data_IF_865082461911
#
_entry.id   IF_865082461911
#
_cell.length_a   1.000
_cell.length_b   1.000
_cell.length_c   1.000
_cell.angle_alpha   90.00
_cell.angle_beta   90.00
_cell.angle_gamma   90.00
#
_symmetry.space_group_name_H-M   'P 1'
#
loop_
_entity.id
_entity.type
_entity.pdbx_description
1 polymer ?
#
# COMPACT_ATOMS: atom_id res chain seq x y z
N UNK A 1 -5.67 5.36 28.10
CA UNK A 1 -6.04 4.94 26.82
C UNK A 1 -5.93 3.73 26.59
N UNK A 2 -7.02 2.86 26.35
CA UNK A 2 -6.40 1.15 26.38
C UNK A 2 -5.59 0.97 25.12
N UNK A 3 -5.08 0.68 24.81
CA UNK A 3 -4.13 -0.15 23.99
C UNK A 3 -5.52 -1.14 23.25
N UNK A 4 -5.97 -0.65 22.11
CA UNK A 4 -6.83 -2.05 21.27
C UNK A 4 -5.81 -3.09 21.01
N UNK A 5 -6.66 -4.16 21.43
CA UNK A 5 -6.30 -5.40 21.50
C UNK A 5 -6.64 -5.92 19.96
N UNK A 6 -6.38 -5.69 18.92
CA UNK A 6 -6.41 -5.66 17.85
C UNK A 6 -6.22 -7.64 17.43
N UNK A 7 -5.48 -8.50 17.94
CA UNK A 7 -4.95 -9.73 17.68
C UNK A 7 -6.54 -10.50 17.68
N UNK A 8 -7.63 -9.83 17.89
CA UNK A 8 -8.63 -10.60 17.70
C UNK A 8 -9.04 -10.52 16.23
N UNK A 9 -8.93 -9.60 15.83
CA UNK A 9 -9.45 -9.22 14.13
C UNK A 9 -8.30 -10.02 13.34
N UNK A 10 -9.19 -10.29 12.47
CA UNK A 10 -8.94 -11.74 11.56
C UNK A 10 -8.41 -10.25 9.95
N UNK A 11 -8.53 -9.78 9.59
CA UNK A 11 -8.84 -8.51 8.96
C UNK A 11 -7.32 -7.41 9.06
N UNK A 12 -6.40 -7.04 7.81
CA UNK A 12 -5.95 -5.87 8.19
C UNK A 12 -5.98 -5.05 6.94
N UNK A 13 -5.41 -3.18 6.55
CA UNK A 13 -5.89 -3.20 5.88
C UNK A 13 -4.83 -2.42 5.64
N UNK A 14 -4.56 -1.94 4.39
CA UNK A 14 -3.69 -1.18 3.79
C UNK A 14 -4.05 0.11 2.82
N UNK A 15 -3.61 1.47 3.38
CA UNK A 15 -3.83 2.45 2.33
C UNK A 15 -2.93 2.94 1.96
N UNK A 16 -2.35 2.66 0.57
CA UNK A 16 -1.16 3.29 -0.11
C UNK A 16 -1.40 4.46 -0.67
N UNK A 17 -0.53 5.43 -0.43
CA UNK A 17 -0.32 6.68 -1.14
C UNK A 17 0.42 6.82 -2.21
N UNK A 18 0.00 7.23 -3.29
CA UNK A 18 0.82 7.23 -4.35
C UNK A 18 0.08 8.20 -5.73
N UNK A 19 1.64 8.59 -6.23
CA UNK A 19 1.42 9.58 -7.10
C UNK A 19 0.28 9.69 -8.88
N UNK A 20 0.23 7.96 -8.88
CA UNK A 20 -1.14 7.80 -9.45
C UNK A 20 -1.56 6.19 -8.95
N UNK A 21 -2.92 6.10 -9.66
CA UNK A 21 -3.10 4.69 -8.99
C UNK A 21 -4.03 4.48 -10.22
N UNK A 22 -3.77 3.06 -10.37
CA UNK A 22 -4.57 2.14 -11.85
C UNK A 22 -5.83 1.48 -11.05
N UNK A 23 -6.49 1.67 -11.33
CA UNK A 23 -8.41 1.01 -10.37
C UNK A 23 -7.78 -0.80 -10.24
N UNK A 24 -8.40 -1.42 -9.73
CA UNK A 24 -8.22 -2.73 -9.82
C UNK A 24 -9.21 -3.27 -10.58
N UNK A 25 -9.97 -3.00 -10.83
CA UNK A 25 -11.50 -3.31 -11.40
C UNK A 25 -11.02 -3.23 -12.72
N UNK A 26 -10.21 -2.78 -13.85
CA UNK A 26 -9.61 -2.19 -14.78
C UNK A 26 -8.93 -1.36 -15.57
N UNK A 27 -9.04 -0.49 -16.54
CA UNK A 27 -8.10 0.50 -17.27
C UNK A 27 -7.85 1.79 -16.71
N UNK A 28 -9.19 2.17 -15.78
CA UNK A 28 -9.18 3.43 -15.06
C UNK A 28 -7.71 3.63 -14.42
N UNK A 29 -6.80 5.16 -14.83
CA UNK A 29 -5.77 5.24 -13.92
C UNK A 29 -6.19 6.97 -13.88
N UNK A 30 -5.74 7.21 -11.90
CA UNK A 30 -5.99 8.43 -11.46
C UNK A 30 -4.69 8.38 -10.92
N UNK A 31 -4.57 10.24 -11.75
CA UNK A 31 -3.49 10.57 -11.11
C UNK A 31 -2.46 10.50 -12.21
N UNK A 32 -1.22 11.34 -12.09
CA UNK A 32 -0.25 11.32 -13.13
C UNK A 32 1.22 10.66 -12.76
N UNK A 33 1.37 10.08 -13.17
CA UNK A 33 3.03 8.88 -13.04
C UNK A 33 4.05 10.19 -12.60
N UNK A 34 4.60 9.96 -11.49
CA UNK A 34 5.80 11.27 -11.60
C UNK A 34 6.64 10.93 -12.62
N UNK A 35 7.62 11.63 -12.76
CA UNK A 35 9.36 11.69 -13.33
C UNK A 35 9.53 10.92 -12.68
N UNK A 36 9.90 11.37 -11.37
CA UNK A 36 10.66 10.53 -10.19
C UNK A 36 10.11 9.99 -9.14
N UNK A 37 10.54 9.05 -8.57
CA UNK A 37 9.83 8.22 -7.35
C UNK A 37 10.72 9.05 -5.77
N UNK A 38 10.36 8.36 -4.83
CA UNK A 38 10.75 8.32 -3.89
C UNK A 38 12.47 8.04 -3.39
N UNK A 39 13.49 9.20 -3.50
CA UNK A 39 14.76 8.19 -3.59
C UNK A 39 15.54 7.69 -1.95
N UNK A 40 16.76 6.90 -2.45
CA UNK A 40 17.23 6.35 -0.81
C UNK A 40 17.49 7.60 0.04
N UNK A 41 18.11 8.89 -0.80
CA UNK A 41 18.16 10.10 0.49
C UNK A 41 16.59 10.52 1.24
N UNK A 42 15.78 10.59 0.42
CA UNK A 42 14.66 11.21 1.09
C UNK A 42 14.38 9.85 2.07
N UNK A 43 14.48 8.72 2.02
CA UNK A 43 13.97 7.79 3.38
C UNK A 43 14.93 8.13 4.08
N UNK A 44 16.40 8.47 4.05
CA UNK A 44 17.40 8.82 4.99
C UNK A 44 17.01 9.80 5.28
N UNK A 45 16.51 11.27 4.98
CA UNK A 45 16.36 11.95 5.64
C UNK A 45 15.04 12.12 6.61
N UNK A 46 13.88 11.25 6.37
CA UNK A 46 12.84 10.86 7.12
C UNK A 46 13.27 9.59 7.67
N UNK A 47 13.99 9.02 8.00
CA UNK A 47 14.50 8.39 9.26
C UNK A 47 15.20 9.21 9.89
N UNK A 48 16.07 9.93 9.63
CA UNK A 48 16.93 11.20 11.21
C UNK A 48 15.67 11.32 11.73
N UNK A 49 14.44 12.09 11.15
CA UNK A 49 13.04 12.74 11.96
C UNK A 49 12.41 11.36 12.69
N UNK A 50 13.09 10.15 12.57
CA UNK A 50 12.33 9.38 13.83
C UNK A 50 12.58 8.46 14.71
N UNK A 51 14.30 8.78 14.82
CA UNK A 51 15.13 8.24 15.51
C UNK A 51 14.92 7.22 16.35
N UNK A 52 14.02 6.95 16.88
CA UNK A 52 13.75 5.98 17.90
C UNK A 52 12.56 4.63 18.04
N UNK A 53 12.11 5.15 16.45
CA UNK A 53 10.60 4.91 16.07
C UNK A 53 10.62 4.07 14.48
N UNK A 54 11.96 4.24 14.30
CA UNK A 54 11.91 3.25 12.67
C UNK A 54 12.91 2.82 12.43
N UNK A 55 12.77 2.07 11.47
CA UNK A 55 13.69 0.89 11.10
C UNK A 55 14.04 1.08 9.59
N UNK A 56 15.11 0.86 9.14
CA UNK A 56 15.23 0.82 7.58
C UNK A 56 16.49 -0.71 7.11
N UNK A 57 15.42 -1.10 5.88
CA UNK A 57 15.82 -2.43 5.38
C UNK A 57 16.19 -2.18 4.19
N UNK A 58 17.62 -2.57 3.42
CA UNK A 58 18.53 -2.32 2.74
C UNK A 58 17.61 -3.60 1.85
N UNK A 59 17.08 -3.59 0.52
CA UNK A 59 17.13 -5.06 0.38
C UNK A 59 17.80 -4.92 -1.12
N UNK A 60 19.15 -4.72 -0.89
CA UNK A 60 20.32 -4.96 -1.53
C UNK A 60 20.81 -5.91 -0.88
N UNK A 61 20.68 -6.73 0.50
CA UNK A 61 21.09 -7.00 1.16
C UNK A 61 20.91 -8.40 0.74
N UNK A 62 19.98 -8.91 0.40
CA UNK A 62 19.10 -9.80 -0.48
C UNK A 62 19.92 -10.94 -1.50
N UNK A 63 20.36 -9.38 -2.10
CA UNK A 63 20.95 -10.23 -3.41
C UNK A 63 22.40 -11.42 -3.36
N UNK A 64 22.42 -11.80 -4.07
CA UNK A 64 23.75 -13.46 -4.03
C UNK A 64 25.26 -12.47 -3.94
N UNK A 65 26.32 -12.51 -3.04
CA UNK A 65 27.16 -12.08 -2.87
C UNK A 65 28.51 -11.91 -4.07
N UNK A 66 28.10 -12.31 -5.47
CA UNK A 66 28.39 -11.98 -6.67
C UNK A 66 27.87 -10.83 -7.66
N UNK A 67 26.68 -10.48 -7.33
CA UNK A 67 25.95 -9.04 -7.36
C UNK A 67 26.64 -7.79 -5.95
N UNK A 68 27.61 -7.22 -6.78
CA UNK A 68 28.66 -6.62 -5.34
C UNK A 68 28.01 -5.07 -6.17
N UNK A 69 28.34 -4.60 -6.63
CA UNK A 69 27.73 -2.94 -7.37
C UNK A 69 26.54 -3.21 -7.98
N UNK A 70 25.81 -2.98 -6.89
CA UNK A 70 24.41 -2.39 -7.13
C UNK A 70 23.76 -1.26 -5.99
N UNK A 71 22.78 -0.57 -6.58
CA UNK A 71 22.80 0.67 -5.87
C UNK A 71 21.84 0.17 -3.98
N UNK A 72 21.80 0.97 -3.10
CA UNK A 72 21.09 0.28 -2.60
C UNK A 72 19.38 0.85 -2.46
N UNK A 73 18.68 -0.31 -1.78
CA UNK A 73 17.18 -0.43 -2.15
C UNK A 73 16.54 -0.53 -0.72
N UNK A 74 16.07 0.95 -0.67
CA UNK A 74 15.78 1.03 0.87
C UNK A 74 13.99 0.72 1.28
N UNK A 75 13.89 -0.01 2.07
CA UNK A 75 12.23 0.60 2.71
C UNK A 75 12.77 1.17 3.76
N UNK A 76 11.57 2.08 4.41
CA UNK A 76 12.01 2.40 5.89
C UNK A 76 10.37 2.02 6.89
N UNK A 77 10.15 1.65 7.82
CA UNK A 77 8.93 1.73 8.44
C UNK A 77 9.32 2.12 9.88
N UNK A 78 8.25 2.89 9.73
CA UNK A 78 7.76 3.91 11.07
C UNK A 78 7.22 3.49 11.68
N UNK A 79 7.56 2.43 12.77
CA UNK A 79 6.78 2.13 13.76
C UNK A 79 5.54 2.54 14.55
N UNK A 80 4.61 2.22 14.45
CA UNK A 80 3.15 2.70 15.57
C UNK A 80 3.42 4.23 15.85
N UNK A 81 3.53 4.53 14.33
CA UNK A 81 3.68 6.21 14.30
C UNK A 81 2.46 7.12 14.82
N UNK A 82 0.63 7.11 14.45
CA UNK A 82 0.08 7.37 15.11
C UNK A 82 -1.58 6.47 16.10
N UNK A 83 -0.89 5.92 17.01
CA UNK A 83 -2.38 4.41 17.51
C UNK A 83 -3.63 5.87 17.46
N UNK A 84 -3.78 7.06 18.14
CA UNK A 84 -5.07 7.32 17.75
C UNK A 84 -6.04 7.44 16.54
N UNK A 85 -4.68 7.75 15.59
CA UNK A 85 -5.36 8.60 14.33
C UNK A 85 -5.89 6.97 13.05
N UNK A 86 -4.38 6.11 13.81
CA UNK A 86 -4.97 4.69 13.46
C UNK A 86 -6.19 3.91 13.58
N UNK A 87 -6.29 4.41 14.66
CA UNK A 87 -7.50 3.32 15.71
C UNK A 87 -8.94 3.82 14.77
N UNK A 88 -9.00 5.79 14.84
CA UNK A 88 -9.98 6.22 14.43
C UNK A 88 -10.13 6.15 12.74
N UNK A 89 -9.48 6.27 12.22
CA UNK A 89 -8.81 5.32 10.79
C UNK A 89 -9.99 4.07 10.40
N UNK A 90 -9.21 3.07 11.32
CA UNK A 90 -9.92 1.43 11.11
C UNK A 90 -11.19 1.78 12.08
N UNK A 91 -12.12 2.62 12.20
CA UNK A 91 -13.18 3.09 12.79
C UNK A 91 -14.13 2.90 11.34
N UNK A 92 -13.76 3.93 10.75
CA UNK A 92 -14.10 4.73 9.30
C UNK A 92 -14.38 3.32 8.10
N UNK A 93 -13.14 2.37 8.14
CA UNK A 93 -13.09 1.66 7.46
C UNK A 93 -13.60 0.25 7.63
N UNK A 94 -14.42 -0.16 8.99
CA UNK A 94 -14.81 -0.86 9.63
C UNK A 94 -16.45 -0.80 9.13
N UNK A 95 -16.34 0.05 9.88
CA UNK A 95 -18.19 0.73 9.71
C UNK A 95 -18.65 0.45 8.74
N UNK A 96 -20.22 0.07 8.29
CA UNK A 96 -20.89 0.49 7.26
C UNK A 96 -21.01 2.07 6.71
N UNK A 97 -21.00 2.09 5.37
CA UNK A 97 -21.23 2.89 4.71
C UNK A 97 -22.57 4.08 5.60
N UNK A 98 -21.80 5.38 5.83
CA UNK A 98 -22.57 6.31 6.70
C UNK A 98 -21.68 7.80 6.85
N UNK A 99 -22.55 8.72 6.43
CA UNK A 99 -22.36 10.16 6.57
C UNK A 99 -22.40 11.02 7.79
N UNK A 100 -22.20 11.57 8.42
CA UNK A 100 -22.30 12.26 9.66
C UNK A 100 -22.18 13.67 9.19
N UNK A 101 -23.18 14.77 9.00
CA UNK A 101 -23.10 16.09 8.60
C UNK A 101 -21.82 16.25 7.35
N UNK A 102 -20.66 16.39 7.39
CA UNK A 102 -19.70 16.27 6.10
C UNK A 102 -19.02 15.59 6.21
N UNK A 103 -18.86 14.74 7.01
CA UNK A 103 -17.86 13.73 6.95
C UNK A 103 -18.26 12.32 6.80
N UNK A 104 -17.14 11.56 6.49
CA UNK A 104 -17.65 10.08 5.64
C UNK A 104 -17.48 9.52 7.04
N UNK A 105 -18.00 8.97 7.81
CA UNK A 105 -17.91 8.00 9.24
C UNK A 105 -17.78 6.23 8.64
N UNK A 106 -17.63 5.50 7.82
CA UNK A 106 -17.77 4.52 7.37
C UNK A 106 -18.21 4.41 5.58
N UNK A 107 -17.19 2.93 5.63
CA UNK A 107 -17.29 2.97 3.71
C UNK A 107 -18.23 1.49 3.64
N UNK A 108 -18.55 1.52 2.31
CA UNK A 108 -18.54 -0.05 1.88
C UNK A 108 -17.26 -0.34 0.74
N UNK A 109 -17.12 -1.45 0.86
CA UNK A 109 -15.68 -1.95 -0.20
C UNK A 109 -16.40 -2.62 -1.18
N UNK A 110 -15.73 -2.30 -2.46
CA UNK A 110 -15.50 -3.43 -3.21
C UNK A 110 -15.00 -4.58 -3.79
N UNK A 111 -16.46 -5.66 -3.43
CA UNK A 111 -15.76 -6.69 -3.51
C UNK A 111 -15.97 -7.69 -4.65
N UNK A 112 -16.43 -7.33 -6.03
CA UNK A 112 -16.86 -7.81 -7.15
C UNK A 112 -15.61 -7.26 -8.09
N UNK A 113 -15.65 -8.05 -9.17
CA UNK A 113 -15.00 -7.95 -10.85
C UNK A 113 -15.16 -8.69 -11.75
N UNK A 114 -15.50 -8.63 -12.74
CA UNK A 114 -15.62 -9.87 -13.65
C UNK A 114 -14.16 -10.05 -14.12
N UNK A 115 -14.30 -11.38 -14.25
CA UNK A 115 -13.43 -12.41 -14.59
C UNK A 115 -13.94 -13.37 -15.72
N UNK A 116 -13.97 -12.93 -16.94
CA UNK A 116 -14.26 -13.47 -18.29
C UNK A 116 -16.25 -12.58 -18.35
N UNK A 117 -16.73 -13.22 -18.27
CA UNK A 117 -18.49 -12.86 -18.54
C UNK A 117 -18.92 -12.94 -16.99
N UNK A 118 -18.14 -13.53 -16.59
CA UNK A 118 -19.02 -14.05 -14.81
C UNK A 118 -18.67 -12.54 -13.53
N UNK A 119 -19.50 -12.44 -12.93
CA UNK A 119 -19.33 -11.32 -11.93
C UNK A 119 -18.52 -12.16 -10.95
N UNK A 120 -17.72 -12.07 -10.02
CA UNK A 120 -17.09 -12.94 -8.99
C UNK A 120 -16.34 -12.33 -7.85
N UNK A 121 -16.83 -12.49 -6.58
CA UNK A 121 -16.03 -11.77 -5.69
C UNK A 121 -14.53 -12.08 -5.74
N UNK A 122 -13.79 -11.35 -5.31
CA UNK A 122 -12.10 -10.99 -5.31
C UNK A 122 -11.75 -11.93 -3.96
N UNK A 123 -11.10 -13.02 -3.93
CA UNK A 123 -10.05 -14.18 -2.87
C UNK A 123 -8.94 -13.53 -2.77
N UNK A 124 -8.36 -11.81 -3.31
CA UNK A 124 -6.88 -11.86 -2.86
C UNK A 124 -7.26 -10.56 -2.05
N UNK A 125 -8.12 -9.56 -2.01
CA UNK A 125 -8.34 -8.32 -1.28
C UNK A 125 -9.73 -7.46 -2.20
N UNK A 126 -10.49 -6.89 -0.90
CA UNK A 126 -11.28 -5.76 -1.28
C UNK A 126 -10.33 -4.35 -1.98
N UNK A 127 -10.80 -3.63 -2.61
CA UNK A 127 -10.09 -2.35 -2.85
C UNK A 127 -11.28 -1.35 -2.97
N UNK A 128 -10.80 0.17 -2.65
CA UNK A 128 -11.33 1.43 -2.89
C UNK A 128 -10.01 2.02 -3.00
N UNK A 129 -10.65 3.37 -3.64
CA UNK A 129 -9.81 4.48 -4.36
C UNK A 129 -10.43 5.62 -3.20
N UNK A 130 -9.35 6.43 -2.57
CA UNK A 130 -9.65 7.95 -2.16
C UNK A 130 -8.77 9.08 -2.66
N UNK A 131 -9.44 10.06 -3.08
CA UNK A 131 -9.07 11.47 -3.57
C UNK A 131 -10.27 12.75 -3.01
N UNK A 132 -9.21 13.49 -3.90
CA UNK A 132 -10.16 14.86 -3.60
C UNK A 132 -11.12 15.08 -4.63
N UNK A 133 -12.49 14.79 -4.05
CA UNK A 133 -13.14 15.29 -5.12
C UNK A 133 -14.18 16.12 -4.96
N UNK A 134 -13.34 17.19 -4.54
CA UNK A 134 -13.86 18.38 -4.46
C UNK A 134 -15.15 18.36 -3.68
N UNK A 135 -16.20 18.95 -4.18
CA UNK A 135 -17.94 18.85 -3.89
C UNK A 135 -18.47 17.85 -2.98
N UNK A 136 -18.15 16.40 -4.29
CA UNK A 136 -18.44 15.39 -3.67
C UNK A 136 -17.83 14.51 -2.59
N UNK A 137 -18.87 13.32 -1.85
CA UNK A 137 -18.25 12.64 -0.93
C UNK A 137 -17.84 11.28 -1.30
N UNK A 138 -18.82 10.87 -2.74
CA UNK A 138 -18.32 9.33 -3.45
C UNK A 138 -18.54 9.48 -4.65
N UNK A 139 -18.32 8.79 -5.66
CA UNK A 139 -18.35 8.25 -7.01
C UNK A 139 -18.45 6.92 -6.50
N UNK A 140 -19.56 5.95 -7.20
CA UNK A 140 -19.74 4.71 -7.20
C UNK A 140 -18.81 3.86 -7.99
N UNK A 141 -18.49 2.50 -8.41
CA UNK A 141 -17.86 1.97 -9.28
C UNK A 141 -18.78 2.02 -10.27
N UNK A 142 -18.24 1.27 -11.60
CA UNK A 142 -18.73 0.92 -12.69
C UNK A 142 -17.82 -0.52 -12.90
N UNK A 143 -18.53 -1.32 -12.44
CA UNK A 143 -17.38 -2.68 -12.89
C UNK A 143 -17.68 -3.25 -14.12
N UNK A 144 -18.86 -2.66 -14.95
CA UNK A 144 -18.51 -3.20 -16.66
C UNK A 144 -17.67 -2.41 -16.86
N UNK A 145 -17.42 -1.48 -16.97
CA UNK A 145 -16.70 -0.27 -17.73
C UNK A 145 -15.17 -0.31 -16.84
N UNK A 146 -14.83 -1.20 -15.72
CA UNK A 146 -14.01 -0.77 -14.65
C UNK A 146 -13.21 0.07 -13.63
N UNK A 147 -14.30 0.89 -13.83
CA UNK A 147 -14.51 2.10 -12.76
C UNK A 147 -14.53 1.84 -11.41
N UNK A 148 -13.43 1.93 -10.53
CA UNK A 148 -13.74 1.81 -8.71
C UNK A 148 -14.30 2.79 -8.23
N UNK A 149 -15.10 2.24 -7.43
CA UNK A 149 -15.41 3.03 -6.32
C UNK A 149 -14.65 4.45 -5.43
N UNK A 150 -14.79 5.62 -5.44
CA UNK A 150 -13.67 6.68 -4.97
C UNK A 150 -14.64 7.24 -3.96
N UNK A 151 -14.05 7.15 -2.33
CA UNK A 151 -14.39 8.32 -1.80
C UNK A 151 -13.49 9.54 -2.10
N UNK A 152 -14.41 10.75 -1.12
CA UNK A 152 -13.72 11.74 -0.95
C UNK A 152 -12.93 12.02 0.19
N UNK A 153 -11.28 11.94 -0.01
CA UNK A 153 -9.94 11.73 1.41
C UNK A 153 -10.19 12.82 2.25
N UNK A 154 -10.70 14.27 1.95
CA UNK A 154 -11.10 15.25 2.39
C UNK A 154 -12.04 15.15 3.57
N UNK A 155 -13.01 14.41 3.22
CA UNK A 155 -14.07 13.71 4.07
C UNK A 155 -14.27 13.06 5.33
N UNK A 156 -12.96 11.97 5.08
CA UNK A 156 -12.21 11.17 6.02
C UNK A 156 -11.20 11.99 6.96
N UNK A 157 -11.85 12.52 8.05
CA UNK A 157 -11.26 13.60 9.01
C UNK A 157 -9.53 12.73 9.55
N UNK A 158 -9.34 11.68 9.66
CA UNK A 158 -8.15 10.90 10.05
C UNK A 158 -7.21 10.54 9.32
N UNK A 159 -8.10 10.24 7.79
CA UNK A 159 -7.24 10.21 6.25
C UNK A 159 -6.68 11.51 5.42
N UNK A 160 -7.33 12.67 5.87
CA UNK A 160 -6.97 14.04 5.30
C UNK A 160 -5.42 14.06 6.34
N UNK A 161 -6.09 14.16 7.73
CA UNK A 161 -4.74 14.22 9.02
C UNK A 161 -3.26 13.26 8.25
N UNK A 162 -3.88 12.37 7.76
CA UNK A 162 -2.25 11.51 7.17
C UNK A 162 -2.12 11.99 6.23
N UNK A 163 -2.67 12.30 5.25
CA UNK A 163 -2.63 13.28 3.92
C UNK A 163 -1.63 13.92 3.73
N UNK A 164 -1.90 15.22 5.11
CA UNK A 164 -1.04 16.32 5.47
C UNK A 164 -0.03 16.03 5.61
N UNK A 165 0.42 15.09 6.51
CA UNK A 165 1.39 14.54 7.43
C UNK A 165 2.24 14.01 6.33
N UNK A 166 1.67 13.22 5.62
CA UNK A 166 2.72 12.54 4.35
C UNK A 166 3.33 13.29 3.58
N UNK A 167 2.04 14.79 2.96
CA UNK A 167 2.64 15.73 2.14
C UNK A 167 3.95 17.08 2.78
N UNK A 168 3.72 17.00 4.21
CA UNK A 168 4.95 17.31 5.07
C UNK A 168 5.89 16.65 4.84
N UNK A 169 6.45 15.25 4.77
CA UNK A 169 7.26 15.03 4.89
C UNK A 169 8.00 14.47 3.18
N UNK A 170 6.80 14.16 2.50
CA UNK A 170 7.37 14.00 1.10
C UNK A 170 6.40 14.90 0.19
N UNK A 171 6.37 15.77 -0.17
CA UNK A 171 5.80 16.89 -0.98
C UNK A 171 5.43 15.76 -2.13
N UNK A 172 3.97 16.48 -2.58
CA UNK A 172 3.81 16.41 -3.83
C UNK A 172 1.84 15.65 -3.72
N UNK A 173 0.85 15.57 -4.47
CA UNK A 173 0.02 15.15 -5.17
C UNK A 173 -0.25 13.80 -4.70
N UNK A 174 -1.19 13.10 -3.81
CA UNK A 174 -0.89 11.75 -3.53
C UNK A 174 -2.55 11.55 -3.91
N UNK A 175 -2.92 10.08 -4.81
CA UNK A 175 -4.08 9.47 -4.84
C UNK A 175 -3.63 7.77 -3.56
N UNK A 176 -5.11 7.72 -3.00
CA UNK A 176 -4.96 6.39 -1.68
C UNK A 176 -5.28 5.27 -2.47
N UNK A 177 -4.69 4.17 -2.51
CA UNK A 177 -5.49 2.87 -2.70
C UNK A 177 -5.61 2.38 -1.48
N UNK A 178 -6.76 2.25 -0.87
CA UNK A 178 -7.47 1.14 0.12
C UNK A 178 -7.70 -0.36 -0.23
N UNK A 179 -7.15 -1.45 0.19
CA UNK A 179 -7.13 -2.48 0.42
C UNK A 179 -7.36 -3.25 1.34
N UNK A 180 -8.94 -3.81 1.91
CA UNK A 180 -9.06 -4.58 2.45
C UNK A 180 -8.55 -6.19 2.85
N UNK A 181 -7.64 -6.73 3.53
CA UNK A 181 -7.58 -8.66 3.45
C UNK A 181 -8.71 -8.85 4.56
N UNK A 182 -9.49 -9.06 3.91
CA UNK A 182 -10.63 -9.33 4.69
C UNK A 182 -10.80 -10.95 5.82
N UNK A 183 -9.78 -11.53 5.39
CA UNK A 183 -8.82 -12.67 6.03
C UNK A 183 -8.02 -12.89 5.90
N UNK A 184 -6.90 -12.57 6.76
CA UNK A 184 -5.51 -13.02 6.60
C UNK A 184 -4.98 -13.38 6.34
N UNK A 185 -5.56 -14.80 6.34
CA UNK A 185 -5.17 -16.42 6.10
C UNK A 185 -5.44 -17.07 4.75
N UNK A 186 -5.97 -16.03 4.02
CA UNK A 186 -6.68 -16.31 2.70
C UNK A 186 -6.19 -15.36 1.94
N UNK A 187 -6.17 -13.91 2.19
CA UNK A 187 -5.94 -12.76 1.40
C UNK A 187 -4.60 -12.43 1.06
N UNK A 188 -4.26 -12.20 -0.08
CA UNK A 188 -2.88 -11.66 -0.55
C UNK A 188 -2.92 -11.22 -2.25
N UNK A 189 -1.72 -10.46 -1.92
CA UNK A 189 -1.17 -10.23 -3.45
C UNK A 189 -0.15 -10.90 -4.09
N UNK A 190 -0.17 -11.05 -5.41
CA UNK A 190 1.05 -11.81 -6.14
C UNK A 190 2.04 -11.20 -6.40
N UNK A 191 2.94 -11.78 -6.05
CA UNK A 191 4.69 -10.72 -6.00
C UNK A 191 4.80 -9.92 -7.68
N UNK A 192 4.58 -9.03 -7.41
CA UNK A 192 4.51 -7.80 -8.78
C UNK A 192 5.16 -6.63 -8.45
N UNK A 193 5.77 -5.87 -9.92
CA UNK A 193 6.45 -4.64 -9.72
C UNK A 193 5.34 -3.47 -9.39
N UNK A 194 5.14 -2.66 -8.42
CA UNK A 194 4.59 -1.66 -8.77
C UNK A 194 4.96 -0.70 -9.83
N UNK A 195 4.83 -0.78 -11.15
CA UNK A 195 5.29 -0.04 -12.39
C UNK A 195 4.32 1.23 -12.88
N UNK A 196 3.25 1.25 -12.35
CA UNK A 196 2.25 1.91 -12.51
C UNK A 196 2.67 3.04 -11.83
N UNK A 197 3.40 3.42 -10.64
CA UNK A 197 3.59 4.25 -9.74
C UNK A 197 4.94 4.79 -9.50
N UNK A 198 5.45 5.52 -9.07
CA UNK A 198 6.96 5.84 -8.46
C UNK A 198 6.94 6.46 -6.94
N UNK A 199 5.75 6.45 -6.38
CA UNK A 199 5.54 6.82 -5.13
C UNK A 199 4.68 5.70 -4.26
N UNK A 200 5.53 4.96 -3.30
CA UNK A 200 4.56 4.08 -2.81
C UNK A 200 5.06 3.93 -0.85
N UNK A 201 3.64 4.79 -0.73
CA UNK A 201 3.79 5.10 0.87
C UNK A 201 2.24 4.60 1.71
N UNK A 202 2.84 3.20 2.24
CA UNK A 202 1.75 2.46 3.37
C UNK A 202 1.57 2.77 4.63
N UNK A 203 0.03 2.93 4.83
CA UNK A 203 -0.09 2.77 6.26
C UNK A 203 -0.84 1.40 6.55
N UNK A 204 -0.28 0.09 7.53
CA UNK A 204 -1.24 -0.38 8.16
C UNK A 204 -2.12 -0.37 9.28
N UNK A 205 -3.25 -1.04 8.75
CA UNK A 205 -3.91 -1.00 10.22
C UNK A 205 -4.83 -2.46 10.14
N UNK A 206 -5.64 -2.97 11.24
CA UNK A 206 -5.73 -3.99 12.14
C UNK A 206 -4.86 -5.06 12.07
N UNK A 207 -4.94 -6.37 11.39
CA UNK A 207 -3.84 -7.26 12.63
C UNK A 207 -2.59 -6.90 11.58
N UNK A 208 -1.22 -8.03 12.17
CA UNK A 208 0.01 -7.91 11.48
C UNK A 208 -0.47 -8.83 10.35
N UNK A 209 0.42 -8.15 9.31
CA UNK A 209 0.17 -8.68 7.83
C UNK A 209 1.34 -8.83 7.21
N UNK A 210 2.14 -9.31 6.89
CA UNK A 210 3.66 -9.38 6.03
C UNK A 210 3.86 -8.70 4.67
N UNK A 211 4.65 -7.88 4.58
CA UNK A 211 4.99 -7.02 3.40
C UNK A 211 6.49 -7.88 2.82
N UNK A 212 6.27 -8.50 1.49
CA UNK A 212 7.39 -9.45 1.21
C UNK A 212 7.53 -8.87 0.07
N UNK A 213 9.32 -9.38 0.07
CA UNK A 213 9.94 -8.59 -1.27
C UNK A 213 10.87 -10.07 -1.78
N UNK A 214 11.10 -10.18 -3.27
CA UNK A 214 12.04 -11.18 -3.71
C UNK A 214 13.00 -10.81 -4.83
N UNK A 215 14.11 -10.78 -4.94
CA UNK A 215 14.75 -10.79 -6.53
C UNK A 215 14.50 -11.62 -7.19
N UNK A 216 14.71 -11.20 -8.25
CA UNK A 216 14.78 -11.99 -9.71
C UNK A 216 15.30 -11.60 -10.43
N UNK A 217 16.19 -12.35 -11.36
CA UNK A 217 16.57 -12.31 -12.89
C UNK A 217 15.65 -12.95 -14.41
N UNK A 218 15.33 -11.99 -15.24
CA UNK A 218 14.65 -13.00 -15.91
C UNK A 218 13.18 -12.95 -15.58
N UNK A 219 12.82 -14.21 -15.18
CA UNK A 219 11.71 -14.76 -14.22
C UNK A 219 11.92 -15.33 -13.45
N UNK A 220 13.31 -15.71 -13.10
CA UNK A 220 13.75 -16.87 -12.23
C UNK A 220 14.42 -15.91 -11.00
N UNK A 221 13.26 -16.69 -9.69
CA UNK A 221 13.56 -16.02 -8.48
C UNK A 221 15.43 -16.36 -8.28
N UNK A 222 15.99 -15.04 -7.77
CA UNK A 222 17.29 -15.10 -7.37
C UNK A 222 18.00 -14.66 -5.35
N UNK A 223 16.79 -14.44 -5.11
CA UNK A 223 17.04 -14.59 -3.51
C UNK A 223 15.98 -15.22 -2.98
N UNK A 224 15.82 -15.27 -1.57
CA UNK A 224 15.14 -15.92 -0.60
C UNK A 224 14.16 -14.80 -0.51
N UNK A 225 12.74 -15.31 0.06
CA UNK A 225 11.85 -14.29 0.47
C UNK A 225 12.39 -13.28 1.66
N UNK A 226 12.15 -12.33 1.84
CA UNK A 226 12.42 -11.57 2.95
C UNK A 226 11.12 -10.35 3.18
N UNK A 227 10.37 -10.98 4.19
CA UNK A 227 9.34 -10.61 4.97
C UNK A 227 9.47 -9.63 5.80
N UNK A 228 8.79 -8.40 5.93
CA UNK A 228 8.40 -7.47 6.99
C UNK A 228 6.99 -7.37 7.18
N UNK A 229 7.27 -7.43 8.42
CA UNK A 229 5.88 -7.73 9.45
C UNK A 229 5.10 -6.50 9.73
N UNK A 230 4.05 -6.14 9.27
CA UNK A 230 3.80 -4.69 9.45
C UNK A 230 2.46 -4.75 10.44
N UNK A 231 2.72 -3.78 11.42
CA UNK A 231 1.84 -3.96 12.60
C UNK A 231 0.45 -2.77 12.32
N UNK A 232 -0.42 -3.03 12.97
CA UNK A 232 -1.30 -2.00 13.41
C UNK A 232 -0.45 -0.79 13.65
N UNK A 233 -0.97 0.16 13.03
CA UNK A 233 -0.41 2.06 12.68
C UNK A 233 1.34 2.18 12.09
N UNK A 234 1.68 1.14 11.53
CA UNK A 234 2.76 1.05 11.02
C UNK A 234 3.31 1.76 9.32
N UNK A 235 3.90 2.64 9.66
CA UNK A 235 4.12 3.48 8.11
C UNK A 235 4.97 2.81 7.55
N UNK A 236 5.17 2.60 6.22
CA UNK A 236 6.21 2.16 5.04
C UNK A 236 6.08 3.20 3.82
N UNK A 237 7.69 2.91 3.87
CA UNK A 237 7.72 3.92 2.62
C UNK A 237 8.89 3.39 1.99
N UNK A 238 8.45 3.04 0.49
CA UNK A 238 9.63 2.70 -0.36
C UNK A 238 10.16 3.47 -1.52
N UNK A 239 11.71 3.19 -1.45
CA UNK A 239 12.24 3.89 -2.81
C UNK A 239 11.15 3.38 -3.94
N UNK A 240 12.08 4.37 -4.77
CA UNK A 240 11.55 4.02 -6.39
C UNK A 240 12.39 2.84 -6.72
N UNK A 241 13.27 2.45 -6.60
CA UNK A 241 13.70 1.20 -6.91
C UNK A 241 12.90 -0.01 -6.23
N UNK A 242 12.49 0.15 -4.58
CA UNK A 242 12.09 -1.12 -4.00
C UNK A 242 10.32 -1.27 -4.56
N UNK A 243 9.72 -0.31 -5.11
CA UNK A 243 8.81 -0.88 -6.15
C UNK A 243 8.94 -1.15 -7.11
N UNK A 244 10.02 -1.68 -7.03
CA UNK A 244 10.54 -2.89 -8.93
C UNK A 244 10.54 -1.60 -9.95
N UNK A 245 10.72 -0.55 -9.71
CA UNK A 245 10.85 0.61 -10.87
C UNK A 245 12.46 0.44 -11.11
N UNK A 246 13.34 -0.22 -12.41
CA UNK A 246 14.26 -0.44 -12.24
C UNK A 246 14.79 -0.25 -13.49
N UNK A 247 15.47 0.67 -14.21
CA UNK A 247 16.29 0.30 -15.41
C UNK A 247 16.54 -0.87 -16.31
N UNK A 248 15.46 -1.35 -16.57
CA UNK A 248 15.61 -3.10 -17.38
C UNK A 248 16.91 -3.36 -17.98
N UNK A 249 17.08 -2.40 -19.02
CA UNK A 249 18.56 -2.40 -19.59
C UNK A 249 19.86 -3.25 -19.55
N UNK A 250 20.45 -3.17 -18.17
CA UNK A 250 21.64 -3.78 -17.74
C UNK A 250 21.71 -4.83 -17.12
N UNK A 251 20.57 -5.33 -16.22
CA UNK A 251 20.69 -6.31 -15.42
C UNK A 251 19.96 -7.08 -15.37
N UNK A 252 18.67 -6.76 -16.15
CA UNK A 252 17.39 -8.25 -16.24
C UNK A 252 17.06 -8.52 -14.52
N UNK A 253 17.93 -7.78 -13.16
CA UNK A 253 17.26 -8.09 -12.49
C UNK A 253 16.61 -7.31 -12.18
N UNK A 254 15.03 -7.71 -10.61
CA UNK A 254 14.27 -6.48 -10.67
C UNK A 254 13.61 -7.03 -9.31
N UNK A 255 13.11 -6.64 -8.26
CA UNK A 255 13.01 -6.27 -7.24
C UNK A 255 11.17 -6.14 -7.29
N UNK A 256 10.45 -8.07 -6.96
CA UNK A 256 8.83 -7.70 -6.72
C UNK A 256 8.60 -8.09 -5.34
N UNK A 257 7.15 -7.41 -5.01
CA UNK A 257 6.67 -7.17 -3.90
C UNK A 257 5.52 -7.93 -3.97
N UNK A 258 4.93 -8.44 -2.61
CA UNK A 258 3.28 -8.58 -2.26
C UNK A 258 2.80 -8.43 -0.77
N UNK A 259 1.49 -8.51 -0.27
CA UNK A 259 1.64 -8.05 0.86
C UNK A 259 0.39 -9.81 1.15
N UNK A 260 0.76 -10.12 2.50
CA UNK A 260 -0.05 -11.26 2.98
C UNK A 260 0.67 -12.36 2.77
N UNK A 261 0.22 -13.37 3.88
CA UNK A 261 0.89 -14.78 3.64
C UNK A 261 0.85 -15.64 2.19
N UNK A 262 2.01 -15.54 1.64
CA UNK A 262 1.84 -16.70 0.26
C UNK A 262 1.84 -17.53 1.03
N UNK A 263 0.53 -18.03 1.03
CA UNK A 263 0.49 -19.56 0.71
C UNK A 263 0.74 -20.77 0.09
N UNK A 264 2.04 -21.31 -0.17
CA UNK A 264 1.97 -22.55 -1.13
C UNK A 264 1.62 -22.57 -2.15
N UNK A 265 1.97 -20.96 -2.73
CA UNK A 265 2.81 -21.65 -4.56
C UNK A 265 3.90 -22.03 -4.55
N UNK A 266 4.83 -22.52 -3.71
CA UNK A 266 5.38 -23.27 -3.65
C UNK A 266 4.80 -24.85 -4.74
N UNK A 267 4.20 -25.25 -5.61
CA UNK A 267 3.76 -25.95 -6.10
C UNK A 267 4.39 -25.63 -7.90
#
# INVERSE_FOLDING_TARGET
MQEGDYSKMESSFTLTFSDCIKSYLGSEVIGQKSSTGISNENILLIYQMFPNNCEIYNLKDMLPPTIRDFPDVLVLVIRNFINDISNELLKVLTSNESLNDKYITGISWDRFKYRGINLVETKQKYNLIFCDLQDGYKRDSDIINGVATIYNSLRIQPLNYLENFIQSIIPGRYFIEGNCYYDNKKCYTSMCRDKERKKAIGIRLGCDFPLNFRWYHGTIQCSSTKSIILKHGDIFIMSELATGNMKEKITKLYLKHSEGTHGNSLK
#
